data_IF_419227450641
#
_entry.id   IF_419227450641
#
_cell.length_a   1.000
_cell.length_b   1.000
_cell.length_c   1.000
_cell.angle_alpha   90.00
_cell.angle_beta   90.00
_cell.angle_gamma   90.00
#
_symmetry.space_group_name_H-M   'P 1'
#
loop_
_entity.id
_entity.type
_entity.pdbx_description
1 polymer ?
#
# COMPACT_ATOMS: atom_id res chain seq x y z
N UNK A 1 -18.40 20.56 -19.77
CA UNK A 1 -18.48 18.86 -18.81
C UNK A 1 -18.71 19.41 -17.19
N UNK A 2 -19.15 19.91 -16.91
CA UNK A 2 -19.12 20.92 -15.46
C UNK A 2 -20.53 20.48 -14.18
N UNK A 3 -21.56 19.21 -14.79
CA UNK A 3 -22.41 19.35 -14.44
C UNK A 3 -23.08 17.73 -13.92
N UNK A 4 -21.88 16.85 -13.30
CA UNK A 4 -22.33 15.71 -12.47
C UNK A 4 -22.10 15.45 -11.48
N UNK A 5 -21.79 16.43 -10.49
CA UNK A 5 -21.77 16.29 -8.98
C UNK A 5 -22.45 16.93 -8.28
N UNK A 6 -23.56 16.91 -7.90
CA UNK A 6 -24.34 17.65 -7.06
C UNK A 6 -24.19 16.80 -5.55
N UNK A 7 -23.12 16.92 -4.70
CA UNK A 7 -22.51 16.28 -3.60
C UNK A 7 -23.95 16.78 -2.57
N UNK A 8 -24.58 16.04 -2.28
CA UNK A 8 -25.64 16.82 -0.96
C UNK A 8 -24.97 17.33 0.01
N UNK A 9 -25.06 18.69 -0.10
CA UNK A 9 -24.43 18.60 1.08
C UNK A 9 -25.29 18.60 3.03
N UNK A 10 -24.56 17.26 2.76
CA UNK A 10 -24.62 17.03 4.51
C UNK A 10 -24.20 18.12 5.86
N UNK A 11 -24.15 18.21 6.75
CA UNK A 11 -23.28 18.93 7.57
C UNK A 11 -22.06 18.16 7.61
N UNK A 12 -21.05 18.39 7.01
CA UNK A 12 -19.48 18.23 7.20
C UNK A 12 -19.27 18.39 8.40
N UNK A 13 -18.88 17.90 9.72
CA UNK A 13 -18.02 18.16 10.52
C UNK A 13 -16.52 18.12 9.90
N UNK A 14 -16.22 19.26 9.59
CA UNK A 14 -14.57 19.49 9.57
C UNK A 14 -14.01 18.66 9.95
N UNK A 15 -13.01 17.64 9.77
CA UNK A 15 -12.01 17.58 10.81
C UNK A 15 -11.44 18.16 11.09
N UNK A 16 -10.76 18.25 12.08
CA UNK A 16 -10.01 19.76 12.81
C UNK A 16 -8.65 19.25 12.27
N UNK A 17 -8.00 18.10 12.95
CA UNK A 17 -6.37 17.46 13.09
C UNK A 17 -6.89 16.02 12.74
N UNK A 18 -5.30 16.28 11.41
CA UNK A 18 -5.06 14.71 10.91
C UNK A 18 -3.58 14.88 11.39
N UNK A 19 -3.05 13.37 11.41
CA UNK A 19 -1.71 13.56 11.35
C UNK A 19 -1.58 12.25 10.18
N UNK A 20 -0.09 12.79 9.69
CA UNK A 20 0.39 11.77 8.98
C UNK A 20 1.61 11.15 9.01
N UNK A 21 1.81 10.15 9.97
CA UNK A 21 3.37 9.59 10.31
C UNK A 21 4.32 9.20 8.89
N UNK A 22 5.31 9.75 8.56
CA UNK A 22 5.99 9.19 7.15
C UNK A 22 5.81 10.20 6.37
N UNK A 23 6.95 11.07 6.18
CA UNK A 23 7.11 12.25 4.78
C UNK A 23 7.86 11.99 3.60
N UNK A 24 7.18 10.50 3.06
CA UNK A 24 8.07 9.76 2.25
C UNK A 24 6.92 10.44 1.08
N UNK A 25 6.78 9.69 -0.16
CA UNK A 25 6.01 10.12 -1.52
C UNK A 25 4.53 9.83 -0.73
N UNK A 26 4.03 8.39 -0.99
CA UNK A 26 2.70 8.47 -0.48
C UNK A 26 2.59 9.05 0.72
N UNK A 27 2.83 9.14 2.41
CA UNK A 27 2.86 10.44 3.11
C UNK A 27 2.72 11.35 2.78
N UNK A 28 3.42 12.44 1.90
CA UNK A 28 3.58 13.51 1.75
C UNK A 28 1.99 13.97 0.65
N UNK A 29 1.53 12.98 -0.24
CA UNK A 29 0.47 13.05 -1.17
C UNK A 29 -0.68 12.51 -0.28
N UNK A 30 -0.81 11.60 0.92
CA UNK A 30 -2.09 12.07 1.25
C UNK A 30 -2.28 12.97 2.30
N UNK A 31 -1.08 13.62 2.51
CA UNK A 31 -1.12 14.83 3.37
C UNK A 31 -1.94 16.17 2.61
N UNK A 32 -1.74 16.16 1.58
CA UNK A 32 -1.83 16.82 0.84
C UNK A 32 -3.70 17.07 0.44
N UNK A 33 -3.51 15.46 -0.09
CA UNK A 33 -4.61 15.02 -0.40
C UNK A 33 -6.11 15.76 0.82
N UNK A 34 -5.72 15.20 2.38
CA UNK A 34 -6.55 15.07 3.24
C UNK A 34 -6.67 16.62 3.84
N UNK A 35 -5.33 18.05 3.49
CA UNK A 35 -5.50 18.55 3.46
C UNK A 35 -6.70 19.89 3.40
N UNK A 36 -7.95 19.21 1.76
CA UNK A 36 -8.50 19.63 1.29
C UNK A 36 -10.11 19.25 2.17
N UNK A 37 -10.10 18.38 3.30
CA UNK A 37 -11.10 18.50 4.05
C UNK A 37 -10.55 17.92 5.49
N UNK A 38 -9.27 18.66 5.83
CA UNK A 38 -9.32 19.52 7.29
C UNK A 38 -8.73 20.45 7.94
N UNK A 39 -8.93 20.97 8.80
CA UNK A 39 -8.10 22.21 9.12
C UNK A 39 -6.74 22.46 9.30
N UNK A 40 -6.46 21.01 9.70
CA UNK A 40 -4.70 21.67 9.87
C UNK A 40 -4.56 19.92 10.02
N UNK A 41 -3.14 20.13 9.03
CA UNK A 41 -2.72 18.28 8.72
C UNK A 41 -0.83 18.53 9.76
N UNK A 42 -0.53 17.80 10.51
CA UNK A 42 0.61 17.38 10.71
C UNK A 42 1.40 16.28 9.87
N UNK A 43 2.48 16.89 8.92
CA UNK A 43 3.57 15.31 8.57
C UNK A 43 4.64 15.25 9.45
N UNK A 44 4.82 14.60 9.97
CA UNK A 44 5.57 13.69 10.60
C UNK A 44 6.53 13.05 9.82
N UNK A 45 8.20 13.57 9.88
CA UNK A 45 9.46 12.92 9.36
C UNK A 45 10.09 12.94 10.77
N UNK A 46 11.01 11.89 10.28
CA UNK A 46 12.43 11.62 10.97
C UNK A 46 13.89 12.45 10.77
N UNK A 47 13.90 12.85 9.27
CA UNK A 47 14.33 13.79 8.74
C UNK A 47 14.40 14.92 9.25
N UNK A 48 15.74 15.91 9.82
CA UNK A 48 15.33 17.46 10.17
C UNK A 48 14.91 18.41 8.17
N UNK A 49 15.94 17.83 7.36
CA UNK A 49 16.38 18.43 6.36
C UNK A 49 14.46 18.44 5.68
N UNK A 50 14.28 17.37 5.70
CA UNK A 50 12.88 17.33 4.91
C UNK A 50 11.81 18.13 5.81
N UNK A 51 11.82 18.01 7.27
CA UNK A 51 10.49 19.74 8.06
C UNK A 51 11.47 20.76 7.38
N UNK A 52 12.75 21.15 7.81
CA UNK A 52 13.06 22.63 6.93
C UNK A 52 12.79 23.02 5.92
N UNK A 53 12.67 21.91 4.69
CA UNK A 53 12.57 22.15 3.24
C UNK A 53 10.81 22.94 3.56
N UNK A 54 10.06 21.49 3.66
CA UNK A 54 8.94 21.50 3.98
C UNK A 54 8.10 23.41 4.30
N UNK A 55 8.79 23.39 5.67
CA UNK A 55 8.78 24.52 6.50
C UNK A 55 8.98 26.14 5.82
N UNK A 56 10.15 25.94 5.34
CA UNK A 56 10.72 27.19 4.40
C UNK A 56 9.83 27.27 2.83
N UNK A 57 9.86 26.43 2.30
CA UNK A 57 9.54 26.50 1.02
C UNK A 57 7.92 26.05 0.51
N UNK A 58 7.58 24.97 1.73
CA UNK A 58 6.20 24.65 1.16
C UNK A 58 6.38 23.86 0.04
N UNK A 59 7.24 22.73 0.49
CA UNK A 59 7.67 21.48 -0.68
C UNK A 59 8.17 20.86 -0.03
N UNK A 60 7.91 19.21 -0.34
CA UNK A 60 9.00 18.49 -0.04
C UNK A 60 10.08 17.99 -1.40
N UNK A 61 11.41 18.66 -1.32
CA UNK A 61 12.02 18.76 -1.98
C UNK A 61 12.94 17.59 -2.55
N UNK A 62 12.81 16.54 -2.00
CA UNK A 62 13.03 15.27 -1.70
C UNK A 62 11.95 14.13 -3.48
N UNK A 63 10.95 14.70 -2.71
CA UNK A 63 9.74 13.35 -3.50
C UNK A 63 8.95 14.53 -4.67
N UNK A 64 8.94 15.76 -4.43
CA UNK A 64 7.99 16.82 -5.06
C UNK A 64 8.46 18.12 -5.01
N UNK A 65 9.48 18.23 -5.40
CA UNK A 65 10.30 19.43 -5.77
C UNK A 65 9.54 20.55 -6.29
N UNK A 66 8.49 19.98 -7.20
CA UNK A 66 7.93 21.06 -8.12
C UNK A 66 6.64 21.30 -7.71
N UNK A 67 6.02 20.92 -6.35
CA UNK A 67 4.53 20.85 -5.90
C UNK A 67 4.31 21.68 -5.09
N UNK A 68 3.68 22.60 -4.99
CA UNK A 68 3.09 23.63 -3.75
C UNK A 68 2.49 22.65 -2.60
N UNK A 69 2.68 22.72 -1.45
CA UNK A 69 2.05 21.82 -0.64
C UNK A 69 1.19 23.09 0.31
N UNK A 70 -0.38 22.60 0.54
CA UNK A 70 -1.25 23.27 1.15
C UNK A 70 -0.54 24.06 2.56
N UNK A 71 -0.92 24.78 2.31
CA UNK A 71 -0.63 25.78 3.65
C UNK A 71 -1.24 25.14 5.30
N UNK A 72 -1.97 23.96 4.69
CA UNK A 72 -2.55 23.97 6.45
C UNK A 72 -1.73 22.57 6.44
N UNK A 73 -0.77 22.27 5.90
CA UNK A 73 0.53 21.23 5.90
C UNK A 73 1.58 21.48 6.73
N UNK A 74 1.83 21.12 8.20
CA UNK A 74 2.90 21.73 9.10
C UNK A 74 3.67 20.43 9.62
N UNK A 75 4.96 20.63 8.85
CA UNK A 75 5.65 19.35 9.17
C UNK A 75 6.39 19.69 10.69
N UNK A 76 6.52 18.12 11.05
CA UNK A 76 6.79 17.95 12.64
C UNK A 76 8.14 16.91 13.08
N UNK A 77 8.98 17.09 13.94
CA UNK A 77 9.82 16.41 14.12
C UNK A 77 8.90 15.44 14.96
N UNK A 78 9.08 14.11 14.81
CA UNK A 78 8.94 13.11 15.39
C UNK A 78 7.56 13.09 15.53
N UNK A 79 6.76 12.86 16.81
CA UNK A 79 5.20 12.24 17.09
C UNK A 79 4.53 13.48 18.15
N UNK A 80 5.13 14.22 18.71
CA UNK A 80 4.51 15.22 19.37
C UNK A 80 3.36 15.46 19.56
N UNK A 81 3.50 15.98 18.27
CA UNK A 81 1.90 16.65 17.99
C UNK A 81 0.72 15.80 17.35
N UNK A 82 0.85 14.06 17.52
CA UNK A 82 0.09 13.02 17.45
C UNK A 82 -1.24 13.38 18.43
N UNK A 83 -1.09 13.61 19.45
CA UNK A 83 -1.79 13.91 20.92
C UNK A 83 -3.29 14.56 19.79
N UNK A 84 -3.45 15.13 19.51
CA UNK A 84 -4.54 16.05 18.70
C UNK A 84 -5.24 15.77 17.90
N UNK A 85 -4.73 14.86 17.59
CA UNK A 85 -5.17 14.10 15.84
C UNK A 85 -6.35 13.23 16.18
N UNK A 86 -7.82 13.99 15.25
CA UNK A 86 -8.69 12.77 15.32
C UNK A 86 -8.64 11.54 14.64
N UNK A 87 -8.02 11.75 13.26
CA UNK A 87 -6.75 10.78 12.53
C UNK A 87 -5.55 10.59 12.35
N UNK A 88 -5.13 9.46 12.40
CA UNK A 88 -3.71 9.39 12.15
C UNK A 88 -3.55 8.25 10.81
N UNK A 89 -2.48 8.61 9.61
CA UNK A 89 -2.31 7.99 9.21
C UNK A 89 -1.15 7.26 9.10
N UNK A 90 -0.71 5.64 9.10
CA UNK A 90 0.95 5.19 8.94
C UNK A 90 0.87 5.11 7.42
N UNK A 91 2.24 6.49 7.04
CA UNK A 91 2.48 6.13 5.90
C UNK A 91 4.07 5.64 5.83
N UNK A 92 4.30 4.75 6.47
CA UNK A 92 5.94 4.10 6.92
C UNK A 92 5.80 3.09 5.92
N UNK A 93 7.00 2.12 5.73
CA UNK A 93 7.30 1.24 5.23
C UNK A 93 6.99 0.16 6.39
N UNK A 94 6.42 -1.30 6.05
CA UNK A 94 5.90 -2.30 6.45
C UNK A 94 7.06 -2.63 7.79
N UNK A 95 8.22 -2.64 7.46
CA UNK A 95 9.03 -3.23 8.63
C UNK A 95 9.41 -2.00 9.61
N UNK A 96 8.67 -0.79 9.39
CA UNK A 96 8.67 0.01 10.91
C UNK A 96 7.55 0.39 11.39
N UNK A 97 6.19 -0.86 10.84
CA UNK A 97 5.03 0.07 11.82
C UNK A 97 5.00 -0.73 13.16
N UNK A 98 5.65 -1.11 13.48
CA UNK A 98 5.82 -2.06 15.00
C UNK A 98 6.41 -0.90 15.93
N UNK A 99 7.63 -0.82 15.54
CA UNK A 99 8.20 0.12 15.66
C UNK A 99 7.44 1.73 16.14
N UNK A 100 6.97 2.42 15.33
CA UNK A 100 5.96 3.22 15.12
C UNK A 100 5.13 3.09 16.08
N UNK A 101 4.09 2.45 15.69
CA UNK A 101 3.09 2.30 16.06
C UNK A 101 3.41 1.88 18.26
N UNK A 102 4.65 1.45 18.42
CA UNK A 102 5.01 1.41 19.84
C UNK A 102 4.97 2.92 20.32
N UNK A 103 5.85 3.74 19.61
CA UNK A 103 6.50 5.41 19.67
C UNK A 103 5.16 6.09 19.93
N UNK A 104 4.10 5.37 19.47
CA UNK A 104 2.72 6.83 19.59
C UNK A 104 1.87 6.45 20.67
N UNK A 105 1.89 5.07 20.72
CA UNK A 105 0.65 4.57 21.12
C UNK A 105 0.01 4.78 23.16
N UNK A 106 1.34 5.52 23.66
CA UNK A 106 0.46 6.56 24.48
C UNK A 106 0.55 7.73 24.24
N UNK A 107 0.37 8.23 23.09
CA UNK A 107 0.08 9.58 22.42
C UNK A 107 -1.53 9.64 21.50
N UNK A 108 -1.78 8.36 21.68
CA UNK A 108 -2.91 8.39 20.78
C UNK A 108 -4.49 8.46 22.04
N UNK A 109 -5.35 9.47 21.77
CA UNK A 109 -6.69 8.97 22.38
C UNK A 109 -6.94 8.45 21.96
N UNK A 110 -8.42 7.68 22.97
CA UNK A 110 -9.62 7.42 23.11
C UNK A 110 -10.20 7.09 21.40
N UNK A 111 -10.73 8.47 21.08
CA UNK A 111 -11.35 9.13 19.80
C UNK A 111 -10.73 9.09 19.04
N UNK A 112 -9.23 8.79 18.46
CA UNK A 112 -8.52 8.87 17.36
C UNK A 112 -8.63 7.89 16.49
N UNK A 113 -9.08 7.64 15.39
CA UNK A 113 -8.86 6.67 14.12
C UNK A 113 -7.42 6.52 13.32
N UNK A 114 -7.15 5.01 13.57
CA UNK A 114 -5.60 4.90 12.84
C UNK A 114 -6.67 4.25 12.00
N UNK A 115 -5.18 4.55 10.64
CA UNK A 115 -5.25 4.58 9.33
C UNK A 115 -4.26 3.50 8.63
N UNK A 116 -4.02 2.65 8.24
CA UNK A 116 -2.82 1.87 8.11
C UNK A 116 -2.78 2.27 5.80
N UNK A 117 -1.38 2.30 5.50
CA UNK A 117 -1.35 2.78 4.48
C UNK A 117 -0.07 1.36 3.92
N UNK A 118 0.40 0.87 4.79
CA UNK A 118 1.58 0.09 5.20
C UNK A 118 1.13 -1.64 4.34
N UNK A 119 2.09 -1.82 3.09
CA UNK A 119 1.72 -2.78 2.45
C UNK A 119 2.89 -4.11 2.80
N UNK A 120 2.24 -5.07 3.32
CA UNK A 120 3.50 -6.27 4.00
C UNK A 120 2.73 -7.11 4.83
N UNK A 121 3.68 -7.83 5.15
CA UNK A 121 3.65 -9.49 6.51
C UNK A 121 4.48 -9.22 7.33
N UNK A 122 5.03 -9.11 8.62
CA UNK A 122 5.90 -8.95 9.05
C UNK A 122 6.35 -9.98 9.33
N UNK A 123 7.99 -10.38 8.96
CA UNK A 123 8.73 -11.11 9.49
C UNK A 123 9.38 -11.16 10.56
N UNK A 124 9.69 -12.62 11.32
CA UNK A 124 9.24 -13.88 10.93
C UNK A 124 7.36 -14.06 11.48
N UNK A 125 6.75 -13.47 12.81
CA UNK A 125 5.34 -13.42 13.31
C UNK A 125 4.36 -13.73 12.31
N UNK A 126 4.68 -13.71 10.85
CA UNK A 126 3.64 -13.50 9.47
C UNK A 126 1.91 -12.73 9.79
N UNK A 127 2.57 -12.03 11.16
CA UNK A 127 1.20 -11.19 11.08
C UNK A 127 1.27 -9.83 9.90
N UNK A 128 0.07 -9.26 9.54
CA UNK A 128 -0.60 -8.10 8.82
C UNK A 128 -0.13 -7.08 9.82
N UNK A 129 -0.25 -5.67 8.87
CA UNK A 129 0.13 -4.90 9.46
C UNK A 129 -1.16 -4.19 10.52
N UNK A 130 -2.06 -4.68 9.97
CA UNK A 130 -3.51 -4.26 11.06
C UNK A 130 -3.31 -4.75 12.47
N UNK A 131 -2.86 -6.37 12.40
CA UNK A 131 -2.40 -6.74 13.64
C UNK A 131 -1.60 -6.88 14.34
N UNK A 132 -0.57 -5.82 13.61
CA UNK A 132 0.87 -5.30 14.38
C UNK A 132 0.22 -4.08 15.13
N UNK A 133 -0.45 -3.13 14.68
CA UNK A 133 -0.98 -1.75 15.21
C UNK A 133 -2.24 -2.02 16.16
N UNK A 134 -2.82 -3.01 16.17
CA UNK A 134 -3.38 -3.51 17.02
C UNK A 134 -2.75 -4.05 18.49
N UNK A 135 -1.56 -5.00 18.18
CA UNK A 135 -1.00 -5.49 19.46
C UNK A 135 -0.03 -4.25 19.62
N UNK A 136 0.03 -2.92 19.53
CA UNK A 136 1.17 -2.37 19.62
C UNK A 136 -0.10 -1.20 20.83
N UNK A 137 -0.92 -0.99 20.41
CA UNK A 137 -1.75 0.51 20.88
C UNK A 137 -3.60 -0.33 20.98
N UNK A 138 -3.49 -1.03 20.81
CA UNK A 138 -5.02 -1.80 21.32
C UNK A 138 -6.54 -1.32 20.26
N UNK A 139 -5.80 -0.82 19.37
CA UNK A 139 -7.12 -0.10 18.50
C UNK A 139 -6.86 -0.89 16.74
N UNK A 140 -7.92 -0.98 16.28
CA UNK A 140 -8.16 -1.67 15.27
C UNK A 140 -7.83 -0.74 14.07
N UNK A 141 -6.97 -0.08 13.54
CA UNK A 141 -6.85 0.27 12.20
C UNK A 141 -7.90 0.06 11.14
N UNK A 142 -8.34 1.34 10.28
CA UNK A 142 -8.66 1.67 8.88
C UNK A 142 -7.52 1.12 7.73
N UNK A 143 -7.72 0.03 6.83
CA UNK A 143 -6.55 -0.14 6.24
C UNK A 143 -7.34 0.43 4.67
N UNK A 144 -6.04 1.49 4.30
CA UNK A 144 -6.26 1.66 2.90
C UNK A 144 -5.36 1.22 1.73
N UNK A 145 -5.88 0.80 0.60
CA UNK A 145 -5.44 0.08 -0.27
C UNK A 145 -6.12 -0.06 -1.95
N UNK A 146 -5.41 -0.22 -2.53
CA UNK A 146 -5.82 0.20 -4.10
C UNK A 146 -4.78 1.10 -4.74
N UNK A 147 -5.26 1.37 -6.01
CA UNK A 147 -4.31 1.70 -7.58
C UNK A 147 -3.72 3.44 -6.78
N UNK A 148 -3.09 3.64 -5.97
CA UNK A 148 -2.66 5.24 -5.33
C UNK A 148 -1.71 5.27 -6.01
N UNK A 149 -1.26 5.23 -6.59
CA UNK A 149 0.49 6.20 -7.03
C UNK A 149 0.42 7.80 -6.53
N UNK A 150 1.82 7.59 -5.68
CA UNK A 150 1.57 9.16 -4.93
C UNK A 150 1.49 10.39 -5.96
N UNK A 151 2.59 10.09 -6.97
CA UNK A 151 2.86 11.24 -7.94
C UNK A 151 1.25 11.60 -8.41
N UNK A 152 0.18 10.39 -8.24
CA UNK A 152 -0.69 10.87 -9.42
C UNK A 152 -1.92 11.62 -7.80
N UNK A 153 -1.98 11.32 -7.17
CA UNK A 153 -2.96 11.97 -5.77
C UNK A 153 -2.28 13.29 -5.75
N UNK A 154 -0.93 13.70 -5.41
CA UNK A 154 -0.19 15.01 -5.50
C UNK A 154 -0.80 15.64 -6.21
N UNK A 155 -1.06 15.13 -7.27
CA UNK A 155 -1.45 16.12 -8.74
C UNK A 155 -2.42 16.12 -9.08
N UNK A 156 -3.63 15.66 -7.84
CA UNK A 156 -5.00 15.70 -8.10
C UNK A 156 -5.92 14.99 -9.41
N UNK A 157 -4.85 13.80 -9.86
CA UNK A 157 -5.46 13.31 -10.44
C UNK A 157 -6.57 12.11 -10.30
N UNK A 158 -7.49 11.82 -11.05
CA UNK A 158 -9.01 10.86 -11.17
C UNK A 158 -8.01 9.44 -10.54
N UNK A 159 -8.72 9.18 -8.93
CA UNK A 159 -8.01 8.35 -8.54
C UNK A 159 -9.43 7.44 -7.35
N UNK A 160 -9.33 6.52 -7.94
CA UNK A 160 -10.15 5.22 -6.44
C UNK A 160 -10.01 4.60 -5.71
N UNK A 161 -9.37 4.65 -4.32
CA UNK A 161 -9.11 3.62 -3.18
C UNK A 161 -10.59 2.99 -2.64
N UNK A 162 -9.72 1.52 -2.09
CA UNK A 162 -10.94 1.30 -1.15
C UNK A 162 -10.26 1.46 0.25
N UNK A 163 -11.14 1.48 1.13
CA UNK A 163 -10.79 1.60 2.74
C UNK A 163 -11.98 0.34 3.58
N UNK A 164 -11.14 -0.35 4.52
CA UNK A 164 -11.77 -1.35 5.03
C UNK A 164 -11.80 -1.17 6.56
N UNK A 165 -12.81 -1.87 7.25
CA UNK A 165 -12.99 -1.73 8.77
C UNK A 165 -13.59 -2.37 9.14
N UNK A 166 -14.03 -3.04 10.35
CA UNK A 166 -14.87 -3.52 10.62
C UNK A 166 -16.26 -2.41 11.45
N UNK A 167 -15.65 -1.18 11.53
CA UNK A 167 -16.15 -0.22 12.32
C UNK A 167 -16.83 0.59 11.23
N UNK A 168 -18.18 0.62 10.73
CA UNK A 168 -19.01 1.85 10.26
C UNK A 168 -18.51 3.60 10.43
N UNK A 169 -18.58 3.65 11.91
CA UNK A 169 -18.14 5.48 12.18
C UNK A 169 -16.32 5.69 11.99
N UNK A 170 -15.83 4.95 11.73
CA UNK A 170 -14.85 4.91 11.24
C UNK A 170 -14.16 4.79 9.87
N UNK A 171 -14.91 3.94 9.10
CA UNK A 171 -14.86 4.45 8.15
C UNK A 171 -15.52 5.60 7.21
N UNK A 172 -16.90 5.69 7.62
CA UNK A 172 -17.39 6.87 7.41
C UNK A 172 -16.62 8.67 7.73
N UNK A 173 -15.71 8.56 8.63
CA UNK A 173 -14.49 9.35 9.01
C UNK A 173 -13.72 9.67 7.88
N UNK A 174 -12.99 8.14 7.88
CA UNK A 174 -11.65 8.28 7.01
C UNK A 174 -12.28 8.64 5.61
N UNK A 175 -13.35 8.09 5.07
CA UNK A 175 -14.15 8.38 3.88
C UNK A 175 -14.30 9.88 3.53
N UNK A 176 -14.97 10.48 4.74
CA UNK A 176 -14.60 11.80 4.62
C UNK A 176 -13.88 13.08 4.43
N UNK A 177 -12.73 12.30 5.05
CA UNK A 177 -11.14 13.41 5.34
C UNK A 177 -10.45 13.08 3.63
N UNK A 178 -10.92 11.91 3.08
CA UNK A 178 -10.48 11.45 2.19
C UNK A 178 -10.91 12.16 0.53
N UNK A 179 -12.34 11.91 0.58
CA UNK A 179 -12.81 12.02 -0.60
C UNK A 179 -12.96 13.51 -1.48
N UNK A 180 -12.56 13.67 -2.36
CA UNK A 180 -12.65 15.10 -3.32
C UNK A 180 -13.10 14.57 -4.89
N UNK A 181 -13.84 15.76 -5.22
CA UNK A 181 -13.94 15.46 -6.73
C UNK A 181 -12.99 14.29 -7.13
N UNK A 182 -11.96 14.54 -7.24
CA UNK A 182 -10.88 13.68 -8.11
C UNK A 182 -10.13 12.11 -7.24
N UNK A 183 -10.78 12.54 -5.73
CA UNK A 183 -10.17 11.21 -5.32
C UNK A 183 -11.66 10.62 -4.46
N UNK A 184 -12.15 9.18 -5.31
CA UNK A 184 -13.14 8.36 -4.87
C UNK A 184 -12.41 7.23 -3.61
N UNK A 185 -13.44 7.01 -3.11
CA UNK A 185 -13.49 6.01 -1.89
C UNK A 185 -14.23 4.95 -1.50
N UNK A 186 -14.11 3.71 -1.92
CA UNK A 186 -14.59 2.93 -2.29
C UNK A 186 -15.00 2.04 -0.88
N UNK A 187 -15.84 1.43 -0.11
CA UNK A 187 -15.61 1.04 1.41
C UNK A 187 -16.17 -0.51 1.42
N UNK A 188 -15.46 -1.31 2.42
CA UNK A 188 -15.52 -2.78 2.45
C UNK A 188 -15.50 -3.14 4.17
N UNK A 189 -16.13 -4.12 4.46
CA UNK A 189 -15.81 -4.89 5.49
C UNK A 189 -14.66 -5.78 5.73
N UNK A 190 -13.96 -6.48 4.87
CA UNK A 190 -13.27 -7.13 4.34
C UNK A 190 -11.47 -6.64 5.17
N UNK A 191 -11.30 -6.16 6.23
CA UNK A 191 -9.98 -6.15 6.29
C UNK A 191 -8.55 -6.97 5.89
N UNK A 192 -9.01 -8.12 6.00
CA UNK A 192 -8.16 -9.39 5.66
C UNK A 192 -8.05 -9.43 4.24
N UNK A 193 -9.08 -9.66 3.41
CA UNK A 193 -8.60 -9.29 2.43
C UNK A 193 -8.22 -8.42 1.56
N UNK A 194 -8.45 -7.30 2.21
CA UNK A 194 -7.67 -5.67 2.07
C UNK A 194 -6.28 -5.76 1.62
N UNK A 195 -5.68 -6.63 3.21
CA UNK A 195 -4.22 -6.31 3.25
C UNK A 195 -3.61 -7.55 2.38
N UNK A 196 -4.43 -8.42 2.36
CA UNK A 196 -3.48 -9.96 1.55
C UNK A 196 -3.78 -9.25 0.15
N UNK A 197 -4.80 -8.81 -0.52
CA UNK A 197 -4.82 -8.27 -1.83
C UNK A 197 -3.48 -7.14 -2.01
N UNK A 198 -3.68 -6.10 -0.93
CA UNK A 198 -2.44 -5.33 -1.11
C UNK A 198 -0.36 -6.27 -1.07
N UNK A 199 -0.65 -6.95 -0.15
CA UNK A 199 0.57 -7.78 -0.26
C UNK A 199 0.92 -8.84 -1.76
N UNK A 200 -0.35 -9.51 -2.03
CA UNK A 200 -0.11 -10.55 -3.44
C UNK A 200 0.11 -9.51 -4.81
N UNK A 201 -0.13 -8.51 -4.80
CA UNK A 201 -0.17 -7.87 -6.10
C UNK A 201 1.41 -7.31 -6.17
N UNK A 202 1.99 -7.27 -5.38
CA UNK A 202 3.22 -6.91 -5.31
C UNK A 202 3.94 -8.12 -5.78
N UNK A 203 3.96 -9.25 -5.53
CA UNK A 203 4.40 -10.70 -5.89
C UNK A 203 3.81 -11.02 -7.40
N UNK A 204 2.62 -10.45 -7.95
CA UNK A 204 1.74 -10.73 -9.13
C UNK A 204 2.80 -10.20 -9.84
N UNK A 205 3.53 -8.47 -9.50
CA UNK A 205 3.60 -7.50 -9.85
C UNK A 205 5.18 -8.27 -10.46
N UNK A 206 5.87 -8.64 -9.69
CA UNK A 206 7.16 -9.55 -9.80
C UNK A 206 7.15 -10.73 -10.71
N UNK A 207 5.83 -11.45 -10.35
CA UNK A 207 6.12 -12.96 -11.42
C UNK A 207 5.89 -12.19 -12.97
N UNK A 208 5.12 -11.09 -13.11
CA UNK A 208 4.62 -10.51 -14.06
C UNK A 208 5.89 -10.16 -14.87
N UNK A 209 6.38 -9.02 -14.41
CA UNK A 209 7.83 -8.51 -14.65
C UNK A 209 8.80 -9.34 -14.85
N UNK A 210 9.13 -10.75 -14.23
CA UNK A 210 10.32 -11.95 -14.88
C UNK A 210 9.65 -12.06 -16.08
N UNK A 211 8.29 -12.90 -16.44
CA UNK A 211 7.81 -13.19 -17.97
C UNK A 211 8.40 -12.02 -18.62
N UNK A 212 8.37 -10.75 -18.59
CA UNK A 212 8.74 -9.40 -19.27
C UNK A 212 10.10 -9.48 -19.54
N UNK A 213 11.39 -10.01 -18.59
CA UNK A 213 12.41 -9.59 -18.72
C UNK A 213 12.97 -10.85 -19.45
N UNK A 214 11.77 -11.92 -19.53
CA UNK A 214 12.30 -13.50 -20.59
C UNK A 214 11.86 -12.73 -21.89
N UNK A 215 11.74 -11.73 -21.80
CA UNK A 215 10.99 -11.45 -23.28
C UNK A 215 9.72 -12.49 -23.67
N UNK A 216 9.00 -12.64 -22.84
CA UNK A 216 8.09 -13.43 -23.14
C UNK A 216 6.91 -12.52 -23.70
N UNK A 217 6.06 -13.42 -24.92
CA UNK A 217 5.13 -12.51 -25.75
C UNK A 217 3.38 -12.52 -24.63
N UNK A 218 2.81 -11.23 -25.24
CA UNK A 218 1.62 -10.66 -24.23
C UNK A 218 0.55 -12.09 -23.94
N UNK A 219 0.02 -12.87 -24.56
CA UNK A 219 0.08 -14.62 -24.88
C UNK A 219 0.20 -14.96 -23.33
N UNK A 220 1.86 -15.31 -23.09
CA UNK A 220 1.56 -15.64 -21.35
C UNK A 220 1.85 -14.74 -20.47
N UNK A 221 2.35 -13.66 -21.03
CA UNK A 221 2.50 -12.46 -20.04
C UNK A 221 1.10 -12.33 -19.03
N UNK A 222 -0.08 -12.29 -19.80
CA UNK A 222 -1.52 -12.21 -19.77
C UNK A 222 -2.16 -13.51 -18.84
N UNK A 223 -1.85 -14.62 -19.47
CA UNK A 223 -2.01 -16.02 -18.77
C UNK A 223 -1.58 -15.86 -17.47
N UNK A 224 -0.07 -15.34 -17.17
CA UNK A 224 0.27 -15.63 -15.87
C UNK A 224 -0.31 -14.48 -15.09
N UNK A 225 -0.84 -13.27 -15.29
CA UNK A 225 -1.55 -12.30 -14.70
C UNK A 225 -3.04 -12.82 -14.34
N UNK A 226 -3.59 -13.61 -15.57
CA UNK A 226 -4.40 -14.52 -14.91
C UNK A 226 -4.67 -15.57 -13.43
N UNK A 227 -3.90 -16.22 -14.23
CA UNK A 227 -3.51 -17.11 -12.97
C UNK A 227 -2.86 -16.42 -11.64
N UNK A 228 -2.13 -15.57 -11.85
CA UNK A 228 -1.98 -14.81 -9.95
C UNK A 228 -3.37 -14.13 -9.49
N UNK A 229 -4.67 -13.59 -10.73
CA UNK A 229 -5.36 -13.35 -9.87
C UNK A 229 -6.48 -14.23 -9.15
N UNK A 230 -6.34 -15.98 -9.93
CA UNK A 230 -7.32 -16.55 -9.31
C UNK A 230 -6.23 -17.10 -8.15
N UNK A 231 -5.24 -17.17 -8.09
CA UNK A 231 -4.22 -17.61 -6.92
C UNK A 231 -4.54 -16.69 -5.93
N UNK A 232 -4.58 -15.78 -6.00
CA UNK A 232 -4.59 -14.47 -5.26
C UNK A 232 -6.50 -14.27 -4.75
N UNK A 233 -7.11 -15.07 -5.18
CA UNK A 233 -8.59 -15.28 -4.66
C UNK A 233 -8.83 -16.82 -4.06
N UNK A 234 -7.54 -17.53 -4.21
CA UNK A 234 -7.47 -19.02 -3.50
C UNK A 234 -6.79 -18.53 -2.24
N UNK A 235 -5.47 -17.83 -2.21
CA UNK A 235 -5.08 -17.25 -0.70
C UNK A 235 -5.91 -16.40 -0.02
N UNK A 236 -6.30 -15.56 -0.84
CA UNK A 236 -7.47 -14.65 0.52
C UNK A 236 -8.47 -15.62 0.63
N UNK A 237 -9.12 -16.32 0.48
CA UNK A 237 -10.68 -17.16 1.29
C UNK A 237 -9.64 -18.45 2.09
N UNK A 238 -8.61 -18.75 1.44
CA UNK A 238 -7.80 -19.84 2.76
C UNK A 238 -7.13 -19.23 4.06
N UNK A 239 -6.88 -17.95 3.86
CA UNK A 239 -6.16 -16.96 4.99
C UNK A 239 -7.48 -16.27 5.50
N UNK A 240 -8.89 -16.97 5.32
CA UNK A 240 -10.28 -16.17 6.07
C UNK A 240 -10.63 -15.04 5.56
N UNK A 241 -9.95 -14.01 4.46
CA UNK A 241 -10.55 -12.99 3.85
C UNK A 241 -11.44 -13.57 2.90
N UNK A 242 -12.44 -12.51 2.19
CA UNK A 242 -13.46 -12.97 1.10
C UNK A 242 -12.85 -12.48 -0.29
N UNK A 243 -13.04 -13.55 -1.02
CA UNK A 243 -12.84 -13.58 -2.08
C UNK A 243 -12.94 -12.86 -3.04
N UNK A 244 -14.36 -12.45 -3.39
CA UNK A 244 -14.64 -11.01 -3.90
C UNK A 244 -14.21 -9.71 -3.75
N UNK A 245 -13.51 -9.53 -2.35
CA UNK A 245 -12.70 -8.61 -2.11
C UNK A 245 -11.69 -8.25 -3.37
N UNK A 246 -11.22 -9.54 -3.72
CA UNK A 246 -9.81 -9.32 -5.14
C UNK A 246 -10.64 -8.82 -6.58
N UNK A 247 -12.04 -8.82 -6.50
CA UNK A 247 -12.22 -8.14 -7.55
C UNK A 247 -12.18 -6.80 -7.84
N UNK A 248 -12.24 -5.96 -6.70
CA UNK A 248 -12.55 -4.73 -6.38
C UNK A 248 -11.10 -4.13 -6.73
N UNK A 249 -11.62 -2.44 -6.39
CA UNK A 249 -10.34 -1.45 -6.70
C UNK A 249 -8.95 -2.03 -6.18
N UNK A 250 -9.26 -2.35 -4.65
CA UNK A 250 -7.61 -2.84 -3.51
C UNK A 250 -7.27 -4.25 -4.54
N UNK A 251 -7.63 -4.70 -5.11
CA UNK A 251 -7.62 -6.60 -5.78
C UNK A 251 -7.47 -6.38 -7.33
N UNK A 252 -8.21 -6.58 -8.01
CA UNK A 252 -7.94 -6.59 -9.43
C UNK A 252 -7.19 -5.15 -10.11
N UNK A 253 -7.58 -4.27 -9.84
CA UNK A 253 -7.32 -2.57 -9.88
C UNK A 253 -6.20 -2.64 -9.34
N UNK A 254 -5.70 -2.82 -9.03
CA UNK A 254 -4.14 -2.43 -7.96
C UNK A 254 -3.45 -3.69 -8.28
N UNK A 255 -3.54 -4.48 -8.60
CA UNK A 255 -2.87 -6.03 -9.33
C UNK A 255 -2.49 -5.70 -10.75
N UNK A 256 -3.66 -5.29 -11.26
CA UNK A 256 -3.37 -4.69 -12.83
C UNK A 256 -1.90 -3.59 -13.06
N UNK A 257 -2.75 -2.82 -12.01
CA UNK A 257 -1.85 -1.44 -12.25
C UNK A 257 -0.36 -1.86 -12.03
N UNK A 258 -0.27 -2.45 -11.28
CA UNK A 258 0.74 -2.46 -10.34
C UNK A 258 1.91 -3.61 -10.93
N UNK A 259 1.48 -4.72 -11.75
CA UNK A 259 1.92 -5.62 -12.90
C UNK A 259 2.44 -5.28 -13.89
N UNK A 260 1.78 -4.24 -14.59
CA UNK A 260 1.85 -3.66 -15.71
C UNK A 260 2.55 -2.08 -16.15
N UNK A 261 2.36 -1.14 -14.96
CA UNK A 261 3.00 -0.45 -14.73
C UNK A 261 4.90 -0.42 -14.66
N UNK A 262 5.06 0.93 -15.51
CA UNK A 262 6.69 1.39 -15.41
C UNK A 262 6.91 2.07 -14.01
N UNK A 263 5.55 2.73 -13.08
CA UNK A 263 6.21 3.23 -12.19
C UNK A 263 6.28 2.27 -11.21
N UNK A 264 6.06 0.90 -11.01
CA UNK A 264 5.98 -0.34 -9.83
C UNK A 264 7.35 -0.73 -9.88
N UNK A 265 8.14 -0.57 -8.53
CA UNK A 265 9.10 -1.04 -8.51
C UNK A 265 9.79 -2.42 -8.54
N UNK A 266 8.24 -3.31 -8.00
CA UNK A 266 8.20 -4.87 -7.81
C UNK A 266 8.13 -5.27 -9.39
N UNK A 267 7.51 -4.43 -10.39
CA UNK A 267 7.62 -4.84 -12.02
C UNK A 267 8.76 -4.79 -12.50
N UNK A 268 9.39 -3.68 -11.89
CA UNK A 268 11.04 -3.46 -12.22
C UNK A 268 12.32 -4.31 -11.90
N UNK A 269 11.76 -5.05 -10.75
CA UNK A 269 12.25 -5.95 -9.72
C UNK A 269 12.65 -7.15 -10.90
N UNK A 270 11.21 -7.33 -10.80
CA UNK A 270 10.40 -8.71 -12.47
C UNK A 270 11.62 -9.09 -13.29
N UNK A 271 11.11 -7.86 -13.83
CA UNK A 271 12.18 -7.97 -15.59
C UNK A 271 13.58 -7.96 -15.25
N UNK A 272 14.78 -6.98 -14.40
CA UNK A 272 15.69 -7.37 -13.58
C UNK A 272 15.94 -8.80 -13.52
N UNK A 273 15.47 -9.39 -12.85
CA UNK A 273 15.84 -10.66 -12.56
C UNK A 273 15.46 -11.60 -13.67
N UNK A 274 14.10 -11.27 -14.36
CA UNK A 274 13.84 -12.25 -15.62
C UNK A 274 15.04 -11.92 -16.66
N UNK A 275 16.10 -11.31 -16.85
CA UNK A 275 16.80 -10.36 -17.55
C UNK A 275 18.41 -11.25 -17.24
N UNK A 276 18.24 -12.17 -15.87
CA UNK A 276 19.19 -12.79 -15.24
C UNK A 276 20.45 -11.63 -14.42
N UNK A 277 19.71 -10.32 -14.48
CA UNK A 277 20.50 -9.22 -13.77
C UNK A 277 20.43 -9.23 -12.32
N UNK A 278 21.34 -9.19 -11.69
CA UNK A 278 21.57 -9.50 -10.49
C UNK A 278 21.76 -7.93 -9.71
N UNK A 279 20.41 -7.69 -8.66
CA UNK A 279 20.62 -6.35 -8.26
C UNK A 279 21.13 -6.47 -6.74
N UNK A 280 22.15 -5.32 -6.42
CA UNK A 280 22.56 -5.37 -5.02
C UNK A 280 21.94 -4.43 -4.55
N UNK A 281 21.15 -5.70 -3.81
CA UNK A 281 19.94 -4.97 -2.47
C UNK A 281 20.42 -4.01 -1.80
N UNK A 282 22.15 -3.69 -1.26
CA UNK A 282 22.84 -3.04 -0.34
C UNK A 282 22.90 -1.74 -0.78
N UNK A 283 23.45 -1.78 -2.37
CA UNK A 283 24.05 -0.53 -2.85
C UNK A 283 22.67 0.05 -3.42
N UNK A 284 21.42 -0.31 -3.71
CA UNK A 284 20.04 0.23 -4.04
C UNK A 284 19.78 0.87 -2.97
N UNK A 285 18.86 1.85 -3.30
CA UNK A 285 18.51 2.49 -2.12
C UNK A 285 17.17 2.08 -1.89
N UNK A 286 16.78 1.41 -3.05
CA UNK A 286 15.35 0.72 -3.24
C UNK A 286 14.88 -0.79 -2.23
N UNK A 287 14.45 -0.35 -1.27
CA UNK A 287 13.50 -1.11 -0.44
C UNK A 287 12.16 -1.93 -1.36
N UNK A 288 12.92 -3.45 -1.82
CA UNK A 288 12.33 -4.41 -2.46
C UNK A 288 11.42 -5.03 -1.49
N UNK A 289 10.27 -3.93 -0.71
CA UNK A 289 8.99 -4.85 0.35
C UNK A 289 8.36 -6.20 -0.57
N UNK A 290 8.52 -6.28 -1.63
CA UNK A 290 7.52 -7.75 -2.65
C UNK A 290 8.50 -8.54 -2.50
N UNK A 291 9.88 -8.60 -2.35
CA UNK A 291 10.94 -9.64 -1.77
C UNK A 291 10.53 -10.55 -0.57
N UNK A 292 10.48 -9.67 0.28
CA UNK A 292 9.58 -10.20 1.40
C UNK A 292 8.45 -10.58 1.76
N UNK A 293 8.14 -10.61 1.22
CA UNK A 293 6.37 -10.56 1.45
C UNK A 293 6.34 -12.19 0.73
N UNK A 294 7.12 -12.21 -0.90
CA UNK A 294 7.16 -13.28 -1.42
C UNK A 294 7.30 -14.73 -0.08
N UNK A 295 8.32 -14.32 0.66
CA UNK A 295 8.98 -15.43 1.73
C UNK A 295 7.75 -15.52 2.74
N UNK A 296 7.31 -14.65 2.75
CA UNK A 296 6.25 -14.52 4.18
C UNK A 296 4.75 -15.23 3.48
N UNK A 297 4.31 -14.89 2.50
CA UNK A 297 2.94 -15.51 1.72
C UNK A 297 3.33 -17.08 1.66
N UNK A 298 4.33 -17.39 0.85
CA UNK A 298 5.16 -18.77 1.10
C UNK A 298 4.92 -19.29 2.07
N UNK A 299 5.13 -18.87 3.17
CA UNK A 299 5.53 -19.18 4.42
C UNK A 299 3.84 -19.66 5.14
N UNK A 300 3.46 -18.78 5.04
CA UNK A 300 1.86 -18.47 5.12
C UNK A 300 0.85 -19.65 4.37
N UNK A 301 0.88 -19.66 3.32
CA UNK A 301 0.73 -20.86 2.16
C UNK A 301 1.02 -22.09 2.52
N UNK A 302 2.19 -22.58 3.13
CA UNK A 302 2.75 -23.56 3.38
C UNK A 302 1.88 -24.02 4.63
N UNK A 303 2.08 -23.25 6.13
CA UNK A 303 1.57 -23.30 6.90
C UNK A 303 0.25 -23.81 7.09
N UNK A 304 -0.57 -23.25 6.02
CA UNK A 304 -2.23 -23.38 5.77
C UNK A 304 -2.78 -24.61 4.86
N UNK A 305 -1.74 -25.26 4.18
CA UNK A 305 -2.03 -26.24 2.80
C UNK A 305 -2.50 -25.17 1.43
N UNK A 306 -2.16 -24.29 1.42
CA UNK A 306 -2.84 -23.03 0.21
C UNK A 306 -1.98 -23.40 -0.81
N UNK A 307 -2.20 -23.68 -1.60
CA UNK A 307 -1.95 -23.78 -3.21
C UNK A 307 -1.05 -22.27 -3.45
N UNK A 308 0.36 -22.44 -3.88
CA UNK A 308 0.30 -20.92 -4.49
C UNK A 308 1.79 -20.74 -5.36
N UNK A 309 1.55 -21.12 -6.58
CA UNK A 309 2.20 -21.68 -7.60
C UNK A 309 3.14 -20.26 -8.42
N UNK A 310 2.04 -18.92 -8.35
CA UNK A 310 3.33 -17.51 -8.58
C UNK A 310 4.20 -17.58 -8.12
N UNK A 311 3.47 -17.84 -6.33
CA UNK A 311 4.54 -17.15 -5.62
C UNK A 311 6.17 -18.01 -5.32
N UNK A 312 5.88 -19.23 -5.81
CA UNK A 312 6.82 -20.33 -5.65
C UNK A 312 7.59 -20.05 -7.02
N UNK A 313 7.06 -19.87 -8.14
CA UNK A 313 7.68 -19.30 -9.23
C UNK A 313 8.66 -17.91 -8.76
N UNK A 314 7.87 -16.70 -8.30
CA UNK A 314 8.90 -15.59 -7.89
C UNK A 314 9.75 -15.78 -7.06
N UNK A 315 9.60 -16.74 -6.52
CA UNK A 315 10.82 -17.48 -5.08
C UNK A 315 11.72 -17.93 -5.42
N UNK A 316 11.40 -18.81 -6.51
CA UNK A 316 12.85 -19.75 -7.22
C UNK A 316 13.77 -18.80 -7.78
N UNK A 317 12.91 -18.00 -8.15
CA UNK A 317 13.72 -17.02 -9.53
C UNK A 317 14.70 -15.73 -8.67
N UNK A 318 14.11 -15.06 -8.48
CA UNK A 318 14.39 -14.12 -6.86
C UNK A 318 15.75 -14.67 -5.85
N UNK A 319 15.50 -15.85 -5.52
CA UNK A 319 16.45 -16.62 -4.87
C UNK A 319 17.03 -17.53 -5.34
N UNK A 320 17.93 -17.62 -6.53
CA UNK A 320 18.34 -18.18 -7.65
C UNK A 320 18.21 -19.69 -7.67
N UNK A 321 17.24 -20.25 -6.78
CA UNK A 321 17.17 -21.64 -6.96
C UNK A 321 16.61 -22.34 -8.17
N UNK A 322 16.87 -21.12 -9.62
CA UNK A 322 15.82 -21.79 -10.69
C UNK A 322 16.35 -20.72 -11.70
N UNK A 323 16.90 -20.85 -12.88
CA UNK A 323 16.38 -19.75 -13.89
C UNK A 323 15.24 -19.54 -13.93
N UNK A 324 15.22 -18.43 -14.64
CA UNK A 324 13.66 -17.66 -14.99
C UNK A 324 12.69 -19.03 -15.88
N UNK A 325 13.73 -19.46 -16.83
CA UNK A 325 12.66 -20.16 -17.84
C UNK A 325 12.76 -21.56 -17.62
N UNK A 326 13.80 -22.25 -16.64
CA UNK A 326 13.16 -23.44 -16.18
C UNK A 326 11.91 -23.32 -15.32
N UNK A 327 12.15 -22.13 -14.01
CA UNK A 327 11.28 -22.21 -13.41
C UNK A 327 10.00 -21.85 -14.22
N UNK A 328 9.89 -20.89 -15.25
CA UNK A 328 8.88 -20.82 -15.85
C UNK A 328 8.05 -21.80 -16.86
N UNK A 329 9.10 -22.76 -17.57
CA UNK A 329 8.48 -24.21 -17.40
C UNK A 329 7.75 -24.85 -16.90
N UNK A 330 7.85 -24.79 -15.46
CA UNK A 330 7.66 -25.50 -14.41
C UNK A 330 6.16 -25.16 -14.06
N UNK A 331 5.84 -23.82 -13.83
CA UNK A 331 5.01 -23.52 -13.49
C UNK A 331 4.09 -23.01 -14.68
N UNK A 332 4.14 -23.07 -16.16
CA UNK A 332 3.39 -23.20 -17.46
C UNK A 332 2.46 -24.88 -17.32
N UNK A 333 3.28 -25.91 -16.70
CA UNK A 333 2.94 -26.61 -16.44
C UNK A 333 2.02 -27.00 -15.84
N UNK A 334 1.23 -26.27 -14.80
CA UNK A 334 0.52 -26.23 -13.66
C UNK A 334 -0.74 -25.05 -13.74
N UNK A 335 -0.61 -24.54 -15.33
CA UNK A 335 -1.49 -23.52 -15.52
C UNK A 335 -2.89 -23.58 -15.67
N UNK A 336 -3.27 -25.35 -15.83
CA UNK A 336 -4.60 -25.91 -16.02
C UNK A 336 -4.51 -26.69 -14.45
#
# INVERSE_FOLDING_TARGET
MREFYSVKEGKNNMIRTVSVIGAGSLGTAIAQLVSNNAEQVFLHARRKEVIQDIQKTHRNLQYFPNIPLSPKIRAKYRYKSVFDSEIIFFCVPSSAVREVSCEVKNLINPGTVLVSTAKGIEHPSGKTMSQIIYDETGKHPVILSGPNFASEIVLNQPTITTIASNTTEDLEKVKNVLTTPEFLVDTVSDVVGTELCSVLKNINAIAYGICEGMNLNENARFAVLNKSFQETKTIVEGLGGNPDTVDGYCGLGDMVLTSTSNQSRNHTLGILYGQRITVDEKSSSILFEGKKSVMAIKKLCQDNSIKCDICQFADAVLNHQKSPETAFQELWGKML
#
